data_IF_502112646656
#
_entry.id   IF_502112646656
#
_cell.length_a   1.000
_cell.length_b   1.000
_cell.length_c   1.000
_cell.angle_alpha   90.00
_cell.angle_beta   90.00
_cell.angle_gamma   90.00
#
_symmetry.space_group_name_H-M   'P 1'
#
loop_
_entity.id
_entity.type
_entity.pdbx_description
1 polymer ?
#
# COMPACT_ATOMS: atom_id res chain seq x y z
N UNK A 1 -5.91 26.22 -5.46
CA UNK A 1 -6.86 26.25 -6.40
C UNK A 1 -7.33 24.63 -6.01
N UNK A 2 -8.60 23.83 -5.90
CA UNK A 2 -8.96 22.12 -6.01
C UNK A 2 -9.55 22.51 -7.48
N UNK A 3 -8.95 20.92 -7.82
CA UNK A 3 -9.29 20.33 -8.89
C UNK A 3 -9.74 19.08 -9.09
N UNK A 4 -10.97 18.61 -9.59
CA UNK A 4 -11.69 17.57 -9.35
C UNK A 4 -11.17 16.31 -10.02
N UNK A 5 -11.37 14.83 -10.14
CA UNK A 5 -10.51 13.89 -10.78
C UNK A 5 -10.48 13.56 -12.23
N UNK A 6 -11.44 14.46 -13.17
CA UNK A 6 -11.60 14.90 -14.28
C UNK A 6 -10.25 15.86 -14.84
N UNK A 7 -10.27 17.09 -14.28
CA UNK A 7 -9.06 17.61 -14.05
C UNK A 7 -9.88 19.44 -14.64
N UNK A 8 -10.80 19.59 -14.03
CA UNK A 8 -11.54 20.79 -13.59
C UNK A 8 -11.56 21.27 -12.92
N UNK A 9 -10.98 22.82 -13.24
CA UNK A 9 -10.97 23.77 -11.69
C UNK A 9 -12.09 23.86 -11.11
N UNK A 10 -12.33 23.66 -10.20
CA UNK A 10 -13.52 23.98 -9.26
C UNK A 10 -13.70 24.98 -8.44
N UNK A 11 -12.42 25.31 -7.80
CA UNK A 11 -12.44 26.54 -6.74
C UNK A 11 -11.03 26.86 -7.17
N UNK A 12 -11.15 28.13 -6.80
CA UNK A 12 -9.64 28.88 -7.30
C UNK A 12 -9.75 30.77 -6.32
N UNK A 13 -8.43 30.59 -5.99
CA UNK A 13 -8.88 32.27 -4.99
C UNK A 13 -8.20 33.19 -6.19
N UNK A 14 -8.73 34.38 -6.59
CA UNK A 14 -8.10 35.83 -7.34
C UNK A 14 -7.14 35.86 -6.65
N UNK A 15 -6.36 36.63 -7.62
CA UNK A 15 -5.10 37.00 -7.22
C UNK A 15 -4.86 37.85 -5.66
N UNK A 16 -3.91 37.87 -5.28
CA UNK A 16 -3.80 38.60 -3.29
C UNK A 16 -4.61 37.39 -2.25
N UNK A 17 -4.86 37.94 -1.25
CA UNK A 17 -5.26 37.21 -0.45
C UNK A 17 -6.59 36.92 -0.21
N UNK A 18 -6.57 35.57 0.04
CA UNK A 18 -8.09 35.39 -0.01
C UNK A 18 -8.33 33.69 0.41
N UNK A 19 -9.35 33.06 0.46
CA UNK A 19 -9.91 31.78 0.52
C UNK A 19 -10.99 31.40 -0.22
N UNK A 20 -10.67 29.90 -1.06
CA UNK A 20 -11.64 29.89 -1.52
C UNK A 20 -12.22 27.44 -1.07
N UNK A 21 -12.87 27.59 -1.18
CA UNK A 21 -14.42 26.67 -0.63
C UNK A 21 -14.64 25.55 -1.76
N UNK A 22 -14.43 24.32 -1.34
CA UNK A 22 -14.91 23.50 -2.72
C UNK A 22 -15.47 22.21 -2.00
N UNK A 23 -16.77 21.94 -2.39
CA UNK A 23 -17.19 20.41 -2.04
C UNK A 23 -16.49 19.20 -2.86
N UNK A 24 -16.26 18.09 -2.26
CA UNK A 24 -15.71 17.16 -2.87
C UNK A 24 -16.43 15.78 -2.57
N UNK A 25 -16.87 15.16 -3.47
CA UNK A 25 -17.78 13.94 -3.47
C UNK A 25 -16.75 12.94 -3.93
N UNK A 26 -16.89 11.75 -3.21
CA UNK A 26 -16.15 10.26 -3.42
C UNK A 26 -17.22 9.63 -4.30
N UNK A 27 -18.00 9.59 -4.71
CA UNK A 27 -18.78 8.77 -5.24
C UNK A 27 -18.52 9.21 -6.61
N UNK A 28 -17.94 10.28 -6.96
CA UNK A 28 -17.78 10.53 -8.09
C UNK A 28 -16.39 10.14 -8.40
N UNK A 29 -15.14 10.61 -7.77
CA UNK A 29 -14.39 9.74 -7.78
C UNK A 29 -14.23 7.72 -8.06
N UNK A 30 -15.55 7.13 -7.32
CA UNK A 30 -15.48 5.59 -7.89
C UNK A 30 -16.23 5.79 -9.18
N UNK A 31 -16.58 6.54 -9.62
CA UNK A 31 -17.69 6.46 -10.78
C UNK A 31 -16.66 6.93 -11.98
N UNK A 32 -15.27 7.73 -11.79
CA UNK A 32 -14.11 8.13 -12.83
C UNK A 32 -13.32 7.44 -12.93
N UNK A 33 -13.34 6.77 -12.23
CA UNK A 33 -12.26 5.42 -11.82
C UNK A 33 -12.67 4.37 -12.08
N UNK A 34 -13.84 3.67 -12.14
CA UNK A 34 -14.50 2.92 -12.97
C UNK A 34 -15.03 3.27 -14.64
N UNK A 35 -14.88 3.84 -15.14
CA UNK A 35 -15.03 4.41 -16.65
C UNK A 35 -13.88 4.17 -17.15
N UNK A 36 -12.99 4.49 -16.07
CA UNK A 36 -11.47 5.01 -17.10
C UNK A 36 -10.44 4.32 -15.94
N UNK A 37 -10.49 2.94 -15.88
CA UNK A 37 -9.65 2.12 -15.03
C UNK A 37 -7.92 2.38 -15.06
N UNK A 38 -7.09 3.88 -15.56
CA UNK A 38 -6.12 3.70 -15.72
C UNK A 38 -5.03 2.85 -14.62
N UNK A 39 -5.28 2.29 -13.88
CA UNK A 39 -4.65 2.03 -12.67
C UNK A 39 -4.34 0.32 -13.10
N UNK A 40 -5.43 -0.37 -13.88
CA UNK A 40 -5.72 -1.99 -14.22
C UNK A 40 -4.65 -2.25 -15.35
N UNK A 41 -4.92 -0.77 -16.27
CA UNK A 41 -3.71 -1.03 -17.80
C UNK A 41 -2.32 -0.19 -17.84
N UNK A 42 -1.93 -0.32 -16.41
CA UNK A 42 -0.18 -0.30 -16.54
C UNK A 42 0.43 -1.72 -16.36
N UNK A 43 1.28 -0.95 -17.08
CA UNK A 43 2.11 -2.92 -17.90
C UNK A 43 3.23 -3.18 -16.55
N UNK A 44 2.83 -3.44 -15.36
CA UNK A 44 4.10 -3.58 -14.02
C UNK A 44 5.10 -4.56 -14.72
N UNK A 45 5.01 -5.54 -15.46
CA UNK A 45 5.38 -6.26 -16.20
C UNK A 45 6.93 -5.34 -17.11
N UNK A 46 6.89 -4.55 -17.34
CA UNK A 46 8.07 -3.61 -18.12
C UNK A 46 8.58 -2.82 -17.16
N UNK A 47 7.80 -1.56 -16.13
CA UNK A 47 8.45 -0.82 -15.36
C UNK A 47 8.52 -1.22 -13.79
N UNK A 48 7.51 -2.75 -13.25
CA UNK A 48 7.42 -2.82 -12.11
C UNK A 48 6.91 -2.48 -11.63
N UNK A 49 6.19 -2.89 -10.03
CA UNK A 49 5.21 -2.09 -9.48
C UNK A 49 5.28 -1.03 -8.65
N UNK A 50 5.63 0.04 -9.06
CA UNK A 50 5.78 1.47 -8.48
C UNK A 50 4.76 2.00 -7.42
N UNK A 51 5.07 1.50 -5.86
CA UNK A 51 4.20 1.63 -5.09
C UNK A 51 5.38 2.83 -4.47
N UNK A 52 4.44 3.56 -4.42
CA UNK A 52 5.10 4.82 -3.22
C UNK A 52 5.30 4.29 -1.84
N UNK A 53 6.19 3.98 -1.43
CA UNK A 53 6.45 3.85 0.05
C UNK A 53 6.49 5.30 0.61
N UNK A 54 5.11 5.50 1.52
CA UNK A 54 4.76 6.09 2.19
C UNK A 54 5.62 5.66 3.50
N UNK A 55 6.59 6.91 3.97
CA UNK A 55 7.13 6.08 5.18
C UNK A 55 6.60 5.52 6.38
N UNK A 56 5.83 5.51 6.43
CA UNK A 56 4.80 5.19 8.14
C UNK A 56 3.87 4.54 8.05
N UNK A 57 2.59 4.17 6.50
CA UNK A 57 1.72 3.37 6.28
C UNK A 57 2.20 2.13 5.96
N UNK A 58 3.55 1.72 5.30
CA UNK A 58 4.29 0.59 4.83
C UNK A 58 4.70 -0.30 6.25
N UNK A 59 4.71 0.52 7.08
CA UNK A 59 5.14 -0.66 8.17
C UNK A 59 3.66 -1.10 8.74
N UNK A 60 3.69 -2.50 8.69
CA UNK A 60 2.13 -2.75 9.26
C UNK A 60 3.07 -3.57 10.94
N UNK A 61 1.93 -3.51 12.08
CA UNK A 61 2.30 -4.26 13.08
C UNK A 61 2.07 -5.36 13.22
N UNK A 62 2.84 -6.19 13.48
CA UNK A 62 2.65 -7.66 12.97
C UNK A 62 1.64 -7.99 14.41
N UNK A 63 1.12 -7.58 15.06
CA UNK A 63 0.25 -7.36 15.79
C UNK A 63 -1.47 -7.24 14.86
N UNK A 64 -1.40 -7.16 14.02
CA UNK A 64 -3.02 -6.79 13.37
C UNK A 64 -3.73 -8.17 12.82
N UNK A 65 -2.46 -9.19 12.86
CA UNK A 65 -3.03 -10.60 12.20
C UNK A 65 -2.48 -11.50 13.28
N UNK A 66 -2.98 -12.67 13.82
CA UNK A 66 -2.97 -13.47 14.50
C UNK A 66 -1.74 -14.90 13.86
N UNK A 67 -2.11 -15.02 12.89
CA UNK A 67 -1.05 -15.81 11.80
C UNK A 67 -0.81 -15.42 10.28
N UNK A 68 0.35 -15.78 10.21
CA UNK A 68 0.39 -15.65 8.96
C UNK A 68 0.76 -17.03 8.16
N UNK A 69 0.74 -17.27 6.84
CA UNK A 69 0.73 -18.58 5.82
C UNK A 69 2.25 -18.12 5.25
N UNK A 70 3.42 -19.25 5.31
CA UNK A 70 4.56 -19.18 4.45
C UNK A 70 4.58 -20.81 4.03
N UNK A 71 3.63 -21.15 2.47
CA UNK A 71 4.12 -21.86 1.81
C UNK A 71 2.90 -22.74 2.18
N UNK A 72 2.97 -23.96 3.08
CA UNK A 72 2.54 -25.03 4.01
C UNK A 72 2.38 -24.76 5.56
N UNK A 73 3.02 -23.55 5.99
CA UNK A 73 3.55 -23.85 7.16
C UNK A 73 2.63 -22.88 7.69
N UNK A 74 1.97 -22.18 8.97
CA UNK A 74 1.48 -21.56 9.73
C UNK A 74 2.39 -20.90 10.95
N UNK A 75 2.98 -19.52 10.38
CA UNK A 75 3.52 -18.73 11.40
C UNK A 75 2.70 -17.66 12.46
N UNK A 76 2.86 -17.82 13.47
CA UNK A 76 2.61 -16.89 14.76
C UNK A 76 2.80 -15.47 14.61
N UNK A 77 1.68 -14.48 15.35
CA UNK A 77 2.29 -13.49 14.88
C UNK A 77 3.56 -13.43 15.93
N UNK A 78 3.57 -13.71 16.99
CA UNK A 78 4.49 -13.93 17.70
C UNK A 78 6.07 -13.99 17.06
N UNK A 79 5.94 -14.80 16.43
CA UNK A 79 7.28 -15.32 15.24
C UNK A 79 7.58 -13.93 14.81
N UNK A 80 7.04 -13.08 14.30
CA UNK A 80 6.67 -12.12 13.11
C UNK A 80 7.18 -11.00 14.04
N UNK A 81 8.68 -10.00 13.46
CA UNK A 81 9.02 -8.83 14.32
C UNK A 81 9.03 -7.11 13.22
N UNK A 82 9.00 -7.81 11.65
CA UNK A 82 8.70 -6.49 10.71
C UNK A 82 7.47 -7.26 9.79
N UNK A 83 6.89 -6.39 9.58
CA UNK A 83 6.10 -6.87 8.24
C UNK A 83 6.09 -5.26 7.27
N UNK A 84 5.72 -5.45 5.90
CA UNK A 84 5.46 -4.32 4.90
C UNK A 84 4.03 -4.65 4.37
N UNK A 85 3.15 -3.79 3.35
CA UNK A 85 2.36 -4.66 2.17
C UNK A 85 3.04 -5.64 1.65
N UNK A 86 3.82 -5.23 1.13
CA UNK A 86 4.70 -7.05 0.16
C UNK A 86 5.37 -8.02 0.57
N UNK A 87 5.84 -7.37 2.38
CA UNK A 87 7.02 -8.97 2.55
C UNK A 87 7.05 -8.80 4.22
N UNK A 88 7.52 -10.07 4.92
CA UNK A 88 7.49 -10.24 6.33
C UNK A 88 8.45 -10.97 6.23
N UNK A 89 9.32 -9.90 7.93
CA UNK A 89 10.26 -10.72 8.28
C UNK A 89 9.84 -11.45 9.74
N UNK A 90 10.19 -13.54 9.94
CA UNK A 90 10.42 -13.63 11.18
C UNK A 90 11.07 -14.61 11.38
N UNK A 91 11.13 -15.02 12.88
CA UNK A 91 12.56 -15.58 13.52
C UNK A 91 12.78 -17.27 12.64
N UNK A 92 13.54 -17.81 12.75
CA UNK A 92 13.97 -18.90 12.16
C UNK A 92 13.70 -20.01 13.35
N UNK A 93 12.76 -21.08 13.52
CA UNK A 93 13.09 -21.79 14.63
C UNK A 93 14.32 -23.29 14.16
N UNK A 94 14.86 -22.92 13.43
CA UNK A 94 16.16 -23.67 13.62
C UNK A 94 17.14 -23.23 12.70
N UNK A 95 18.01 -21.74 13.42
CA UNK A 95 18.96 -21.28 12.99
C UNK A 95 19.86 -21.54 12.80
N UNK A 96 21.13 -22.22 11.96
CA UNK A 96 22.10 -22.38 11.48
C UNK A 96 23.35 -21.84 12.02
N UNK A 97 23.55 -20.52 12.11
CA UNK A 97 24.01 -19.81 13.39
C UNK A 97 23.02 -18.70 13.96
N UNK A 98 23.31 -18.25 15.15
CA UNK A 98 23.16 -17.11 16.16
C UNK A 98 22.72 -15.91 15.16
N UNK A 99 21.70 -15.12 15.51
CA UNK A 99 21.16 -14.20 14.67
C UNK A 99 21.07 -14.06 13.18
N UNK A 100 20.59 -15.28 12.47
CA UNK A 100 19.93 -15.48 11.41
C UNK A 100 18.87 -15.77 11.70
N UNK A 101 18.19 -14.43 10.60
CA UNK A 101 16.43 -14.38 10.25
C UNK A 101 16.38 -14.47 8.90
N UNK A 102 15.21 -15.03 8.89
CA UNK A 102 14.60 -15.44 7.73
C UNK A 102 13.50 -14.28 7.10
N UNK A 103 14.16 -13.52 6.09
CA UNK A 103 13.27 -12.17 5.46
C UNK A 103 12.84 -13.00 3.86
N UNK A 104 11.38 -13.54 4.49
CA UNK A 104 10.42 -13.92 3.38
C UNK A 104 10.23 -12.32 2.52
N UNK A 105 10.34 -12.76 0.74
CA UNK A 105 9.42 -11.70 0.24
C UNK A 105 8.32 -12.54 -0.54
N UNK A 106 7.09 -12.16 -0.07
CA UNK A 106 6.10 -12.33 -1.25
C UNK A 106 4.99 -12.52 -0.21
N UNK A 107 4.43 -11.43 0.41
CA UNK A 107 2.92 -11.77 1.06
C UNK A 107 1.77 -11.94 0.03
N UNK A 108 2.39 -12.08 -1.26
CA UNK A 108 1.02 -11.91 -2.22
C UNK A 108 1.48 -12.93 -3.68
N UNK A 109 2.84 -13.75 -3.62
CA UNK A 109 2.85 -14.69 -4.77
C UNK A 109 2.05 -15.91 -4.84
N UNK A 110 0.99 -15.58 -4.18
CA UNK A 110 0.14 -17.20 -4.05
C UNK A 110 -1.26 -17.31 -4.01
N UNK A 111 -1.63 -16.15 -4.63
CA UNK A 111 -2.97 -16.61 -5.66
C UNK A 111 -3.29 -16.57 -6.94
#
# INVERSE_FOLDING_TARGET
MVVDPWGAIIAQCSEGVGLCLAEIDLDYVAKVRSEMPVWQHRRTDLYGRVTALHSDSSIISPEEQDSYQFGHVTIKSSQVFYRTLLSLAFVNNKPVLPGRIFLFCSVNLLR
#
